data_IF_337853624391
#
_entry.id   IF_337853624391
#
_cell.length_a   1.000
_cell.length_b   1.000
_cell.length_c   1.000
_cell.angle_alpha   90.00
_cell.angle_beta   90.00
_cell.angle_gamma   90.00
#
_symmetry.space_group_name_H-M   'P 1'
#
loop_
_entity.id
_entity.type
_entity.pdbx_description
1 polymer ?
#
# COMPACT_ATOMS: atom_id res chain seq x y z
N UNK A 1 9.51 12.11 7.73
CA UNK A 1 8.56 11.30 6.68
C UNK A 1 7.11 11.90 6.42
N UNK A 2 7.21 11.82 5.02
CA UNK A 2 6.08 12.86 4.04
C UNK A 2 5.15 12.08 3.55
N UNK A 3 4.11 12.36 4.97
CA UNK A 3 2.64 11.41 4.34
C UNK A 3 1.80 12.31 3.36
N UNK A 4 2.00 11.22 1.85
CA UNK A 4 0.75 11.76 1.00
C UNK A 4 -0.50 11.49 1.31
N UNK A 5 -1.04 12.64 1.21
CA UNK A 5 -2.73 12.59 1.25
C UNK A 5 -2.75 11.61 0.28
N UNK A 6 -3.44 10.76 0.58
CA UNK A 6 -4.12 9.61 -0.76
C UNK A 6 -5.70 9.13 0.25
N UNK A 7 -6.41 8.58 -1.27
CA UNK A 7 -8.15 8.82 -0.62
C UNK A 7 -8.10 7.59 -0.05
N UNK A 8 -7.29 6.38 -0.66
CA UNK A 8 -7.32 4.67 -0.30
C UNK A 8 -6.17 4.55 0.39
N UNK A 9 -5.62 3.59 0.93
CA UNK A 9 -4.73 2.94 1.66
C UNK A 9 -4.68 1.41 1.98
N UNK A 10 -4.21 0.57 1.34
CA UNK A 10 -3.69 -0.97 1.41
C UNK A 10 -2.15 -0.87 1.69
N UNK A 11 -2.28 -2.33 2.92
CA UNK A 11 -1.07 -2.94 3.15
C UNK A 11 -1.00 -4.08 2.56
N UNK A 12 0.41 -4.27 1.86
CA UNK A 12 0.82 -5.73 0.75
C UNK A 12 1.84 -6.50 1.57
N UNK A 13 2.25 -7.55 1.83
CA UNK A 13 3.62 -8.39 2.27
C UNK A 13 4.19 -9.09 1.00
N UNK A 14 3.08 -9.25 0.24
CA UNK A 14 3.69 -9.79 -0.83
C UNK A 14 4.27 -9.27 -2.13
N UNK A 15 5.24 -9.38 -2.68
CA UNK A 15 5.55 -9.04 -3.89
C UNK A 15 4.60 -8.62 -5.19
N UNK A 16 4.17 -10.09 -4.83
CA UNK A 16 3.17 -10.49 -6.40
C UNK A 16 1.97 -9.74 -6.26
N UNK A 17 1.66 -9.34 -5.08
CA UNK A 17 0.28 -8.87 -4.87
C UNK A 17 0.52 -6.88 -4.91
N UNK A 18 2.17 -6.53 -4.99
CA UNK A 18 2.43 -5.32 -4.95
C UNK A 18 2.05 -5.34 -6.43
N UNK A 19 2.79 -5.60 -7.25
CA UNK A 19 2.98 -5.65 -8.73
C UNK A 19 1.61 -5.28 -9.52
N UNK A 20 0.28 -6.47 -8.84
CA UNK A 20 -0.96 -5.94 -9.14
C UNK A 20 -1.46 -4.86 -8.88
N UNK A 21 -1.23 -4.29 -7.90
CA UNK A 21 -1.59 -3.21 -7.41
C UNK A 21 -0.77 -2.00 -8.14
N UNK A 22 0.46 -1.94 -8.51
CA UNK A 22 0.73 -1.16 -9.27
C UNK A 22 0.48 -1.21 -10.58
N UNK A 23 0.12 -2.54 -11.80
CA UNK A 23 -0.60 -2.34 -12.78
C UNK A 23 -1.75 -1.84 -12.84
N UNK A 24 -2.67 -1.98 -11.64
CA UNK A 24 -3.80 -1.61 -11.43
C UNK A 24 -4.04 -0.22 -10.61
N UNK A 25 -3.14 0.85 -11.12
CA UNK A 25 -2.67 2.55 -10.51
C UNK A 25 -2.81 2.79 -9.48
N UNK A 26 -2.34 1.88 -8.50
CA UNK A 26 -1.63 1.96 -6.97
C UNK A 26 -0.44 2.21 -7.36
N UNK A 27 0.08 3.13 -6.39
CA UNK A 27 1.59 3.51 -5.93
C UNK A 27 1.75 3.84 -4.73
N UNK A 28 3.25 2.93 -4.40
CA UNK A 28 3.70 2.23 -3.21
C UNK A 28 4.11 4.01 -2.27
N UNK A 29 3.37 4.55 -1.41
CA UNK A 29 3.63 5.63 -0.39
C UNK A 29 4.48 5.70 0.93
N UNK A 30 4.81 4.45 1.47
CA UNK A 30 5.83 3.54 2.16
C UNK A 30 6.15 2.74 2.24
N UNK A 31 7.19 2.32 2.60
CA UNK A 31 7.79 1.10 2.79
C UNK A 31 8.31 0.97 4.18
N UNK A 32 7.02 -0.13 4.92
CA UNK A 32 8.06 -0.02 6.44
C UNK A 32 8.06 -1.55 7.23
N UNK A 33 8.89 -1.87 7.73
CA UNK A 33 9.27 -3.08 8.39
C UNK A 33 7.97 -3.05 9.09
N UNK A 34 7.52 -4.46 9.57
CA UNK A 34 6.56 -4.70 9.85
C UNK A 34 6.45 -6.77 10.39
N UNK A 35 5.75 -7.10 11.31
CA UNK A 35 5.58 -8.55 11.53
C UNK A 35 4.19 -9.04 10.44
N UNK A 36 4.75 -9.79 9.68
CA UNK A 36 3.45 -10.81 8.73
C UNK A 36 2.22 -10.91 9.71
N UNK A 37 1.65 -10.84 9.41
CA UNK A 37 0.59 -11.63 9.97
C UNK A 37 0.58 -13.07 9.71
N UNK A 38 0.87 -13.76 11.56
CA UNK A 38 0.67 -15.07 11.61
C UNK A 38 2.17 -15.12 11.53
N UNK A 39 2.69 -14.68 11.72
CA UNK A 39 4.67 -14.84 11.55
C UNK A 39 5.39 -13.93 12.80
N UNK A 40 6.46 -14.82 13.48
CA UNK A 40 7.37 -14.08 14.42
C UNK A 40 8.26 -13.15 13.45
N UNK A 41 8.77 -13.28 12.19
CA UNK A 41 9.85 -12.64 11.64
C UNK A 41 9.21 -11.26 10.90
N UNK A 42 10.14 -10.05 11.17
CA UNK A 42 10.30 -9.25 10.70
C UNK A 42 10.14 -9.06 8.51
N UNK A 43 9.15 -8.41 8.29
CA UNK A 43 8.91 -8.61 6.63
C UNK A 43 8.57 -7.02 6.50
N UNK A 44 8.67 -6.85 5.32
CA UNK A 44 8.62 -5.29 4.61
C UNK A 44 7.09 -5.10 4.36
N UNK A 45 6.59 -4.37 4.81
CA UNK A 45 4.97 -3.77 4.58
C UNK A 45 5.09 -2.91 3.62
N UNK A 46 4.51 -2.93 2.22
CA UNK A 46 4.06 -2.27 1.43
C UNK A 46 3.04 -1.62 1.80
N UNK A 47 3.08 -0.34 2.29
CA UNK A 47 1.82 0.30 1.65
C UNK A 47 1.71 1.34 0.88
N UNK A 48 0.58 0.95 -0.17
CA UNK A 48 0.20 1.61 -1.36
C UNK A 48 -1.27 2.78 -1.28
N UNK A 49 -1.18 3.95 -1.95
CA UNK A 49 -1.71 4.88 -2.33
C UNK A 49 -2.15 5.23 -3.29
N UNK A 50 -3.63 5.33 -3.09
CA UNK A 50 -4.83 5.26 -4.62
C UNK A 50 -5.41 6.97 -4.39
N UNK A 51 -5.10 7.65 -5.56
CA UNK A 51 -6.40 8.83 -5.79
C UNK A 51 -7.42 8.49 -6.19
N UNK A 52 -9.20 8.16 -5.52
CA UNK A 52 -10.44 8.53 -6.18
C UNK A 52 -10.75 9.63 -7.61
N UNK A 53 -10.54 9.24 -8.30
CA UNK A 53 -11.26 10.48 -9.66
C UNK A 53 -12.19 11.58 -8.55
N UNK A 54 -12.17 12.13 -8.74
CA UNK A 54 -13.10 13.50 -8.33
C UNK A 54 -14.53 12.76 -7.71
N UNK A 55 -15.22 12.27 -9.28
CA UNK A 55 -16.36 11.84 -8.91
C UNK A 55 -16.80 10.88 -7.97
N UNK A 56 -15.83 10.00 -7.32
CA UNK A 56 -16.33 8.96 -6.15
C UNK A 56 -15.75 9.21 -4.95
N UNK A 57 -15.53 11.26 -4.57
CA UNK A 57 -15.45 11.61 -3.53
C UNK A 57 -16.27 12.43 -3.02
N UNK A 58 -17.64 11.26 -2.78
CA UNK A 58 -19.29 11.56 -1.98
C UNK A 58 -18.93 11.97 -0.98
#
# INVERSE_FOLDING_TARGET
>A
MQLYEVDEIKELFATGEVNDALTSGWRIVAVVSSVAPGGDLPVACYVMGRYLPKEDRL
#
